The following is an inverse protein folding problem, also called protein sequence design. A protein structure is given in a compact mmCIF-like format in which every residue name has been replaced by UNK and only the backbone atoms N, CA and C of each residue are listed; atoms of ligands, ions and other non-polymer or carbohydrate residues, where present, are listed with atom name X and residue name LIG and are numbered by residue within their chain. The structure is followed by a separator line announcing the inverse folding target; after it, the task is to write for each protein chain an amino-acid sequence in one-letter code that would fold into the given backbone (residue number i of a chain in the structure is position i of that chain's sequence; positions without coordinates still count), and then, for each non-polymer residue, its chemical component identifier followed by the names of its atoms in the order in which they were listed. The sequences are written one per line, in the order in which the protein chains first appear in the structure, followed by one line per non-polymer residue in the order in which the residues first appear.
data_IF_167807276385
#
_entry.id   IF_167807276385
#
_cell.length_a   1.000
_cell.length_b   1.000
_cell.length_c   1.000
_cell.angle_alpha   90.00
_cell.angle_beta   90.00
_cell.angle_gamma   90.00
#
_symmetry.space_group_name_H-M   'P 1'
#
loop_
_entity.id
_entity.type
_entity.pdbx_description
1 polymer ?
#
# COMPACT_ATOMS: atom_id res chain seq x y z
N UNK A 1 -20.14 -18.89 9.90
CA UNK A 1 -20.97 -18.80 11.07
C UNK A 1 -21.42 -17.23 11.03
N UNK A 2 -20.47 -16.16 11.20
CA UNK A 2 -20.55 -14.93 11.73
C UNK A 2 -21.39 -14.28 10.72
N UNK A 3 -21.50 -14.53 9.61
CA UNK A 3 -22.55 -13.47 8.82
C UNK A 3 -23.76 -13.75 8.92
N UNK A 4 -24.63 -15.34 8.86
CA UNK A 4 -25.58 -15.52 9.43
C UNK A 4 -26.10 -15.27 11.11
N UNK A 5 -25.05 -15.26 12.05
CA UNK A 5 -25.49 -14.41 13.11
C UNK A 5 -25.55 -12.98 13.08
N UNK A 6 -25.25 -11.94 11.91
CA UNK A 6 -25.39 -10.63 12.05
C UNK A 6 -26.44 -10.15 11.30
N UNK A 7 -26.87 -11.19 10.42
CA UNK A 7 -28.12 -10.91 9.24
C UNK A 7 -28.97 -10.45 10.06
N UNK A 8 -29.78 -9.35 9.80
CA UNK A 8 -30.76 -8.53 10.38
C UNK A 8 -30.71 -8.29 12.19
N UNK A 9 -29.15 -8.75 12.46
CA UNK A 9 -28.79 -7.81 14.10
C UNK A 9 -28.41 -7.03 14.16
N UNK A 10 -27.13 -6.49 13.62
CA UNK A 10 -26.15 -5.95 13.51
C UNK A 10 -25.63 -5.43 12.19
N UNK A 11 -24.98 -4.71 11.92
CA UNK A 11 -24.22 -3.86 10.96
C UNK A 11 -23.13 -4.66 10.82
N UNK A 12 -22.42 -4.78 9.29
CA UNK A 12 -21.23 -5.52 9.41
C UNK A 12 -20.91 -4.56 7.84
N UNK A 13 -19.32 -4.05 8.21
CA UNK A 13 -18.79 -3.50 7.12
C UNK A 13 -17.67 -4.74 6.61
N UNK A 14 -17.43 -4.96 5.22
CA UNK A 14 -16.94 -5.85 4.53
C UNK A 14 -16.35 -5.32 3.64
N UNK A 15 -14.67 -5.15 3.44
CA UNK A 15 -13.43 -4.76 2.69
C UNK A 15 -13.63 -5.69 1.42
N UNK A 16 -13.73 -6.13 0.16
CA UNK A 16 -13.31 -6.91 -0.82
C UNK A 16 -12.20 -6.23 -1.58
N UNK A 17 -11.63 -6.77 -2.40
CA UNK A 17 -10.61 -7.00 -3.99
C UNK A 17 -11.08 -7.13 -4.39
N UNK A 18 -12.18 -8.51 -4.89
CA UNK A 18 -12.53 -9.26 -5.49
C UNK A 18 -14.39 -9.37 -5.54
N UNK A 19 -14.74 -9.09 -6.81
CA UNK A 19 -16.18 -9.12 -7.23
C UNK A 19 -16.72 -10.02 -6.78
N UNK A 20 -17.81 -10.03 -6.15
CA UNK A 20 -19.03 -11.09 -5.87
C UNK A 20 -18.97 -12.78 -6.89
N UNK A 21 -18.84 -12.32 -8.20
CA UNK A 21 -18.81 -13.59 -9.10
C UNK A 21 -17.39 -14.10 -9.07
N UNK A 22 -16.49 -13.80 -8.26
CA UNK A 22 -15.31 -14.52 -8.03
C UNK A 22 -14.86 -14.95 -6.56
N UNK A 23 -15.84 -14.50 -6.04
CA UNK A 23 -16.10 -15.41 -4.45
C UNK A 23 -16.56 -16.76 -4.41
N UNK A 24 -16.54 -17.62 -5.01
CA UNK A 24 -17.00 -19.35 -5.47
C UNK A 24 -15.18 -19.79 -5.55
N UNK A 25 -14.09 -18.82 -5.43
CA UNK A 25 -12.95 -19.62 -4.76
C UNK A 25 -12.63 -19.09 -3.46
N UNK A 26 -13.27 -18.35 -2.71
CA UNK A 26 -13.30 -17.78 -1.71
C UNK A 26 -13.77 -18.63 -0.44
N UNK A 27 -14.93 -19.21 -0.67
CA UNK A 27 -15.53 -20.40 -0.42
C UNK A 27 -15.57 -21.85 -0.45
N UNK A 28 -15.63 -22.46 0.59
CA UNK A 28 -15.00 -23.95 0.19
C UNK A 28 -16.57 -24.78 -0.52
N UNK A 29 -17.70 -24.56 -0.42
CA UNK A 29 -18.63 -24.51 -1.84
C UNK A 29 -19.68 -23.36 -1.85
N UNK A 30 -19.96 -24.05 -3.05
CA UNK A 30 -20.85 -22.76 -3.52
C UNK A 30 -21.92 -22.49 -3.75
N UNK A 31 -23.09 -23.30 -2.75
CA UNK A 31 -24.01 -22.89 -2.21
C UNK A 31 -24.02 -22.34 -0.94
N UNK A 32 -22.90 -22.12 -0.46
CA UNK A 32 -22.27 -21.57 0.72
C UNK A 32 -21.81 -20.24 0.54
N UNK A 33 -21.69 -20.04 -0.55
CA UNK A 33 -21.27 -19.12 -1.51
C UNK A 33 -22.39 -17.88 -1.66
N UNK A 34 -23.27 -18.47 -2.39
CA UNK A 34 -24.38 -17.72 -2.79
C UNK A 34 -25.75 -17.51 -1.56
N UNK A 35 -25.35 -18.18 -0.53
CA UNK A 35 -26.16 -17.64 0.90
C UNK A 35 -25.53 -17.00 1.55
N UNK A 36 -24.15 -17.10 1.44
CA UNK A 36 -23.75 -15.75 2.18
C UNK A 36 -23.50 -14.72 1.74
N UNK A 37 -23.69 -14.37 0.24
CA UNK A 37 -23.79 -13.53 -0.76
C UNK A 37 -24.99 -12.73 -0.49
N UNK A 38 -26.17 -13.59 -0.39
CA UNK A 38 -27.22 -13.61 -0.22
C UNK A 38 -28.09 -12.69 0.91
N UNK A 39 -27.38 -12.87 1.77
CA UNK A 39 -27.92 -12.41 3.33
C UNK A 39 -26.76 -11.09 3.66
N UNK A 40 -25.49 -10.77 2.87
CA UNK A 40 -24.82 -9.75 2.98
C UNK A 40 -25.89 -8.69 2.21
N UNK A 41 -25.79 -8.71 1.04
CA UNK A 41 -27.03 -7.37 -0.22
C UNK A 41 -28.10 -7.54 -0.06
N UNK A 42 -28.66 -8.12 1.00
CA UNK A 42 -30.09 -7.86 1.20
C UNK A 42 -30.50 -6.52 1.93
N UNK A 43 -29.70 -6.12 2.74
CA UNK A 43 -29.65 -5.01 3.57
C UNK A 43 -28.14 -4.21 3.19
N UNK A 44 -27.55 -3.88 1.82
CA UNK A 44 -26.22 -3.37 2.09
C UNK A 44 -26.68 -2.05 1.20
N UNK A 45 -25.43 -1.10 1.37
CA UNK A 45 -25.08 -0.44 0.55
C UNK A 45 -23.40 -0.19 0.12
N UNK A 46 -23.69 -0.59 -1.39
CA UNK A 46 -22.46 -1.37 -1.68
C UNK A 46 -21.61 0.07 -2.40
N UNK A 47 -20.06 0.19 -2.15
CA UNK A 47 -19.32 1.32 -2.63
C UNK A 47 -18.27 0.67 -3.05
N UNK A 48 -18.07 0.76 -4.75
CA UNK A 48 -17.00 0.24 -5.81
C UNK A 48 -15.93 1.82 -5.18
N UNK A 49 -14.99 0.85 -4.57
CA UNK A 49 -13.50 2.00 -4.86
C UNK A 49 -12.92 1.76 -6.33
N UNK A 50 -12.98 2.84 -6.87
CA UNK A 50 -12.19 2.81 -8.48
C UNK A 50 -11.10 3.99 -8.39
N UNK A 51 -10.86 4.48 -7.07
CA UNK A 51 -9.31 5.54 -7.00
C UNK A 51 -8.10 4.26 -6.74
N UNK A 52 -6.97 5.26 -6.97
CA UNK A 52 -6.02 5.06 -7.03
C UNK A 52 -5.30 4.27 -5.75
N UNK A 53 -4.62 3.47 -5.63
CA UNK A 53 -3.62 2.72 -4.27
C UNK A 53 -2.90 3.97 -3.40
N UNK A 54 -3.73 4.39 -2.31
CA UNK A 54 -2.89 5.53 -1.80
C UNK A 54 -1.32 5.10 -1.54
N UNK A 55 -1.05 3.61 -1.20
CA UNK A 55 0.53 3.15 -1.38
C UNK A 55 0.90 3.55 -2.52
N UNK A 56 0.75 3.20 -3.42
CA UNK A 56 1.32 4.10 -4.84
C UNK A 56 1.58 5.41 -4.93
N UNK A 57 0.74 5.98 -4.56
CA UNK A 57 0.91 7.62 -3.93
C UNK A 57 1.45 8.47 -3.33
N UNK A 58 1.79 7.50 -2.01
CA UNK A 58 3.03 7.53 -1.02
C UNK A 58 4.26 7.24 -1.53
N UNK A 59 4.25 6.15 -2.36
CA UNK A 59 5.68 6.00 -2.53
C UNK A 59 6.49 6.51 -3.56
N UNK A 60 5.28 7.02 -4.75
CA UNK A 60 5.52 7.97 -5.85
C UNK A 60 6.49 9.14 -5.02
N UNK A 61 5.70 9.85 -4.28
CA UNK A 61 6.39 11.14 -3.26
C UNK A 61 7.12 11.25 -2.56
N UNK A 62 7.64 9.76 -2.40
CA UNK A 62 9.14 9.49 -1.95
C UNK A 62 10.03 9.11 -3.14
N UNK A 63 9.61 9.39 -3.95
CA UNK A 63 10.52 8.45 -4.98
C UNK A 63 10.84 9.99 -5.83
N UNK A 64 10.26 11.24 -5.87
CA UNK A 64 10.54 12.58 -6.11
C UNK A 64 11.70 12.95 -5.76
N UNK A 65 12.87 13.29 -6.51
CA UNK A 65 14.39 13.46 -6.55
C UNK A 65 14.64 14.71 -5.85
N UNK A 66 14.04 15.32 -4.84
CA UNK A 66 14.59 16.54 -3.92
C UNK A 66 15.05 16.43 -2.96
N UNK A 67 15.47 17.04 -2.49
CA UNK A 67 16.57 17.18 -1.22
C UNK A 67 17.02 16.16 -0.70
N UNK A 68 18.36 15.56 -1.51
CA UNK A 68 19.81 14.96 -1.08
C UNK A 68 20.59 15.92 -1.68
N UNK A 69 20.79 16.87 -0.84
CA UNK A 69 21.71 18.18 -0.95
C UNK A 69 23.11 17.39 -1.43
N UNK A 70 23.89 17.66 -2.18
CA UNK A 70 25.31 16.68 -2.08
C UNK A 70 25.93 17.12 -0.63
N UNK A 71 26.97 16.17 -0.42
CA UNK A 71 27.06 16.39 0.89
C UNK A 71 28.48 17.45 0.18
N UNK A 72 28.55 18.68 1.11
CA UNK A 72 29.73 19.79 0.33
C UNK A 72 31.20 19.09 1.10
N UNK A 73 31.67 18.20 0.25
CA UNK A 73 33.41 17.65 0.47
C UNK A 73 33.98 19.14 0.16
N UNK A 74 33.93 20.21 1.26
CA UNK A 74 34.90 21.08 0.92
C UNK A 74 36.25 20.66 0.45
N UNK A 75 36.80 21.06 -0.93
CA UNK A 75 38.17 20.90 -1.54
C UNK A 75 38.98 21.83 -0.89
N UNK A 76 39.25 21.69 0.72
CA UNK A 76 40.28 22.22 1.54
C UNK A 76 41.85 21.76 0.49
N UNK A 77 42.11 22.44 -0.77
CA UNK A 77 43.16 22.77 -1.58
C UNK A 77 44.06 22.77 -0.30
N UNK A 78 45.23 22.35 0.47
CA UNK A 78 46.09 22.99 1.09
C UNK A 78 47.94 22.13 0.32
N UNK A 79 48.00 23.41 -0.59
CA UNK A 79 49.22 23.43 -1.69
C UNK A 79 50.49 23.58 -0.03
N UNK A 80 50.87 22.24 0.01
CA UNK A 80 51.73 22.44 1.39
C UNK A 80 52.83 22.13 0.24
N UNK A 81 53.64 23.38 -0.01
CA UNK A 81 54.63 23.58 0.24
C UNK A 81 55.96 22.87 -0.46
N UNK A 82 56.10 23.03 -2.07
CA UNK A 82 57.65 22.64 -2.61
C UNK A 82 58.77 23.16 -1.44
N UNK A 83 59.72 22.46 -0.93
CA UNK A 83 60.93 23.09 -0.19
C UNK A 83 61.22 21.92 0.39
N UNK A 84 61.89 20.64 0.17
CA UNK A 84 63.11 20.20 1.02
C UNK A 84 64.14 19.78 -0.01
N UNK A 85 64.66 21.15 -0.68
CA UNK A 85 65.88 20.67 -1.14
C UNK A 85 66.35 19.43 -1.02
N UNK A 86 67.15 19.03 -1.61
CA UNK A 86 68.66 18.60 -2.29
C UNK A 86 69.37 18.69 -0.99
N UNK A 87 69.89 17.80 0.02
CA UNK A 87 70.76 16.81 0.26
C UNK A 87 70.73 15.72 1.00
N UNK A 88 71.40 14.67 0.57
CA UNK A 88 72.21 14.15 1.19
C UNK A 88 72.02 12.06 -0.01
#
# INVERSE_FOLDING_TARGET
ELIARRYETKSLAIAANQPFSAWGSVFPDQAVTVAAIDRLVHHATILEMNGDSYRRRAAASRQSPEAVAPPTASSDNISDKLEEKTAQ
#
